data_IF_692704057752
#
_entry.id   IF_692704057752
#
_cell.length_a   1.000
_cell.length_b   1.000
_cell.length_c   1.000
_cell.angle_alpha   90.00
_cell.angle_beta   90.00
_cell.angle_gamma   90.00
#
_symmetry.space_group_name_H-M   'P 1'
#
loop_
_entity.id
_entity.type
_entity.pdbx_description
1 polymer ?
#
# COMPACT_ATOMS: atom_id res chain seq x y z
N UNK A 1 45.37 -8.98 44.88
CA UNK A 1 45.57 -7.82 44.78
C UNK A 1 44.94 -6.79 43.91
N UNK A 2 44.50 -5.71 44.30
CA UNK A 2 43.16 -5.39 42.99
C UNK A 2 43.87 -4.32 42.54
N UNK A 3 43.31 -4.52 41.31
CA UNK A 3 43.95 -3.73 40.01
C UNK A 3 43.33 -2.39 39.72
N UNK A 4 43.62 -1.49 40.86
CA UNK A 4 42.90 0.66 41.11
C UNK A 4 43.52 0.82 39.59
N UNK A 5 42.74 0.60 38.28
CA UNK A 5 42.05 1.31 37.66
C UNK A 5 41.40 2.57 38.15
N UNK A 6 41.90 3.69 38.13
CA UNK A 6 41.27 5.03 38.48
C UNK A 6 39.90 4.77 37.63
N UNK A 7 38.92 5.62 38.02
CA UNK A 7 37.67 5.95 37.21
C UNK A 7 37.66 6.23 35.82
N UNK A 8 37.07 5.92 35.00
CA UNK A 8 36.62 6.23 33.67
C UNK A 8 36.81 7.49 33.86
N UNK A 9 37.41 7.87 32.53
CA UNK A 9 37.59 9.32 32.08
C UNK A 9 37.03 9.59 30.92
N UNK A 10 37.08 10.65 30.63
CA UNK A 10 36.14 11.19 28.96
C UNK A 10 37.37 11.60 28.14
N UNK A 11 36.86 12.02 26.91
CA UNK A 11 38.25 12.64 25.85
C UNK A 11 38.73 13.86 26.56
N UNK A 12 38.67 14.29 27.28
CA UNK A 12 38.50 15.78 27.91
C UNK A 12 39.92 15.46 29.52
N UNK A 13 39.67 14.38 30.04
CA UNK A 13 40.31 14.10 31.16
C UNK A 13 39.53 13.88 32.14
N UNK A 14 38.22 14.46 32.19
CA UNK A 14 37.58 14.30 33.11
C UNK A 14 36.95 13.00 33.71
N UNK A 15 36.73 12.83 34.95
CA UNK A 15 36.02 12.05 35.13
C UNK A 15 34.72 11.64 34.74
N UNK A 16 34.61 10.43 33.98
CA UNK A 16 33.41 10.22 33.36
C UNK A 16 32.81 8.35 33.74
N UNK A 17 32.64 7.95 35.44
CA UNK A 17 32.58 6.89 35.34
C UNK A 17 31.25 6.43 34.66
N UNK A 18 30.39 7.24 34.40
CA UNK A 18 28.58 6.88 33.82
C UNK A 18 28.62 7.21 32.17
N UNK A 19 29.88 7.35 31.82
CA UNK A 19 29.34 7.56 30.54
C UNK A 19 28.71 9.03 29.56
N UNK A 20 28.40 9.65 30.73
CA UNK A 20 27.52 11.17 30.55
C UNK A 20 28.22 11.69 29.75
N UNK A 21 29.17 12.35 29.64
CA UNK A 21 29.91 13.10 28.71
C UNK A 21 30.34 12.57 27.55
N UNK A 22 30.43 11.34 27.60
CA UNK A 22 30.68 10.91 25.59
C UNK A 22 28.70 10.95 25.47
N UNK A 23 27.93 10.78 26.12
CA UNK A 23 26.63 11.14 25.40
C UNK A 23 26.16 11.83 25.45
N UNK A 24 26.38 12.92 25.87
CA UNK A 24 26.04 14.53 26.14
C UNK A 24 26.50 15.17 24.66
N UNK A 25 27.95 14.89 24.40
CA UNK A 25 29.24 15.09 23.39
C UNK A 25 28.37 14.12 21.23
N UNK A 26 27.58 13.09 21.95
CA UNK A 26 26.58 12.17 20.88
C UNK A 26 25.11 13.05 20.76
N UNK A 27 25.07 13.50 21.72
CA UNK A 27 24.04 14.49 21.31
C UNK A 27 23.41 15.60 20.80
N UNK A 28 25.45 16.25 21.33
CA UNK A 28 25.15 17.75 20.77
C UNK A 28 25.54 17.47 19.57
N UNK A 29 26.59 16.00 19.04
CA UNK A 29 26.88 16.10 17.44
C UNK A 29 25.60 15.87 16.76
N UNK A 30 24.62 14.86 17.06
CA UNK A 30 23.19 14.71 16.61
C UNK A 30 22.76 15.92 15.89
N UNK A 31 21.94 16.74 17.12
CA UNK A 31 21.36 17.71 17.15
C UNK A 31 21.98 18.48 16.07
N UNK A 32 23.28 19.02 16.68
CA UNK A 32 24.35 19.56 15.32
C UNK A 32 23.97 19.18 13.86
N UNK A 33 23.88 18.31 13.42
CA UNK A 33 23.66 17.48 12.41
C UNK A 33 22.20 17.43 11.88
N UNK A 34 21.77 17.56 12.73
CA UNK A 34 19.88 17.71 12.32
C UNK A 34 19.16 18.60 12.00
N UNK A 35 19.99 19.69 12.43
CA UNK A 35 20.18 21.42 12.49
C UNK A 35 20.89 21.80 10.92
N UNK A 36 21.89 20.99 11.30
CA UNK A 36 22.85 21.19 9.27
C UNK A 36 21.51 20.22 8.16
N UNK A 37 21.34 19.50 8.52
CA UNK A 37 20.55 18.43 7.56
C UNK A 37 19.03 19.64 7.42
N UNK A 38 18.47 20.16 8.54
CA UNK A 38 17.13 21.27 8.55
C UNK A 38 17.71 22.14 7.89
N UNK A 39 18.88 22.99 8.19
CA UNK A 39 19.05 24.50 7.29
C UNK A 39 19.50 23.77 5.38
N UNK A 40 20.40 23.38 5.68
CA UNK A 40 20.54 22.67 4.09
C UNK A 40 19.66 21.92 3.23
N UNK A 41 18.25 20.95 4.12
CA UNK A 41 17.01 20.53 3.37
C UNK A 41 16.34 21.90 2.89
N UNK A 42 16.76 22.25 1.49
CA UNK A 42 15.83 22.98 0.57
C UNK A 42 14.86 21.84 0.89
N UNK A 43 13.41 21.68 0.91
CA UNK A 43 12.16 20.74 1.19
C UNK A 43 11.95 20.33 -0.79
N UNK A 44 11.67 19.56 -0.74
CA UNK A 44 11.13 19.88 -2.52
C UNK A 44 10.50 21.18 -3.18
N UNK A 45 10.92 21.73 -2.94
CA UNK A 45 10.37 23.61 -3.56
C UNK A 45 9.89 23.11 -4.77
N UNK A 46 8.86 22.58 -5.30
CA UNK A 46 8.84 22.92 -6.14
C UNK A 46 8.01 24.34 -7.01
N UNK A 47 9.03 25.17 -7.56
CA UNK A 47 8.81 26.43 -8.35
C UNK A 47 7.57 26.71 -8.67
N UNK A 48 6.42 27.86 -8.25
CA UNK A 48 5.74 28.17 -9.03
C UNK A 48 5.32 28.30 -10.47
N UNK A 49 6.37 28.15 -11.08
CA UNK A 49 6.60 27.89 -12.41
C UNK A 49 6.34 26.49 -13.27
N UNK A 50 6.85 25.72 -12.37
CA UNK A 50 7.32 24.14 -12.10
C UNK A 50 5.71 23.17 -11.88
N UNK A 51 5.13 24.14 -11.04
CA UNK A 51 3.79 23.64 -10.74
C UNK A 51 2.93 24.00 -11.92
N UNK A 52 2.99 25.26 -12.70
CA UNK A 52 1.77 25.38 -13.33
C UNK A 52 2.25 24.50 -14.76
N UNK A 53 3.18 24.33 -14.61
CA UNK A 53 3.64 23.15 -16.12
C UNK A 53 3.39 21.71 -15.68
N UNK A 54 3.12 21.20 -14.20
CA UNK A 54 2.75 20.04 -14.50
C UNK A 54 1.22 20.31 -13.86
N UNK A 55 0.50 20.91 -13.61
CA UNK A 55 -1.36 21.41 -13.74
C UNK A 55 -1.08 21.20 -15.07
N UNK A 56 -0.58 21.61 -15.93
CA UNK A 56 -1.12 21.64 -17.47
C UNK A 56 -1.14 20.11 -17.73
N UNK A 57 -0.02 19.83 -17.44
CA UNK A 57 0.74 18.29 -18.32
C UNK A 57 -0.38 17.09 -17.33
N UNK A 58 -1.37 17.14 -16.06
CA UNK A 58 -2.17 16.61 -15.53
C UNK A 58 -3.35 17.04 -16.19
N UNK A 59 -3.82 18.00 -16.50
CA UNK A 59 -5.26 18.34 -17.45
C UNK A 59 -5.08 17.99 -18.39
N UNK A 60 -3.98 17.87 -19.31
CA UNK A 60 -3.51 17.05 -20.59
C UNK A 60 -3.83 15.76 -20.29
N UNK A 61 -3.10 14.73 -19.01
CA UNK A 61 -3.29 13.53 -18.88
C UNK A 61 -4.91 13.36 -18.85
N UNK A 62 -5.73 13.63 -18.38
CA UNK A 62 -6.88 13.20 -17.68
C UNK A 62 -7.51 13.44 -18.47
N UNK A 63 -7.72 14.85 -19.80
CA UNK A 63 -8.04 14.72 -21.47
C UNK A 63 -8.31 13.35 -21.71
N UNK A 64 -6.97 13.47 -21.97
CA UNK A 64 -6.36 12.02 -22.31
C UNK A 64 -6.83 10.60 -22.42
N UNK A 65 -7.05 10.58 -20.93
CA UNK A 65 -7.60 9.18 -20.36
C UNK A 65 -9.11 9.34 -19.89
N UNK A 66 -9.65 10.05 -20.18
CA UNK A 66 -11.12 10.85 -20.34
C UNK A 66 -11.85 9.14 -19.93
N UNK A 67 -11.84 8.57 -21.31
CA UNK A 67 -11.71 7.07 -21.72
C UNK A 67 -11.89 6.23 -20.77
N UNK A 68 -10.90 5.77 -20.29
CA UNK A 68 -10.38 4.73 -18.98
C UNK A 68 -10.70 4.91 -17.89
N UNK A 69 -10.96 6.54 -17.66
CA UNK A 69 -11.04 6.95 -15.96
C UNK A 69 -12.19 7.01 -16.04
N UNK A 70 -13.24 6.54 -16.33
CA UNK A 70 -14.88 6.30 -16.74
C UNK A 70 -14.91 5.45 -15.37
N UNK A 71 -16.32 5.68 -14.98
CA UNK A 71 -16.70 4.34 -13.98
C UNK A 71 -16.64 3.16 -14.54
N UNK A 72 -16.65 2.35 -14.72
CA UNK A 72 -16.92 0.86 -15.50
C UNK A 72 -18.45 0.48 -15.91
N UNK A 73 -18.50 0.63 -17.21
CA UNK A 73 -19.81 0.57 -17.80
C UNK A 73 -20.26 -0.73 -17.45
N UNK A 74 -21.71 -0.98 -17.32
CA UNK A 74 -22.32 -1.67 -16.84
C UNK A 74 -22.88 -3.00 -18.47
N UNK A 75 -21.42 -3.22 -18.91
CA UNK A 75 -21.37 -3.58 -20.07
C UNK A 75 -20.15 -4.19 -20.08
N UNK A 76 -19.68 -5.74 -20.89
CA UNK A 76 -18.46 -6.85 -20.92
C UNK A 76 -18.11 -5.41 -22.01
N UNK A 77 -16.72 -5.15 -21.65
CA UNK A 77 -15.50 -5.02 -22.73
C UNK A 77 -15.64 -6.07 -23.31
N UNK A 78 -15.20 -5.53 -24.80
CA UNK A 78 -15.24 -7.01 -25.79
C UNK A 78 -14.22 -8.01 -25.54
N UNK A 79 -14.54 -8.79 -25.72
CA UNK A 79 -13.80 -9.96 -25.28
C UNK A 79 -12.16 -10.70 -26.05
N UNK A 80 -11.33 -10.33 -25.68
CA UNK A 80 -9.76 -10.16 -26.19
C UNK A 80 -9.51 -12.03 -25.66
N UNK A 81 -8.91 -12.88 -26.74
CA UNK A 81 -8.26 -13.57 -26.34
C UNK A 81 -7.09 -13.55 -25.19
N UNK A 82 -7.73 -14.30 -23.84
CA UNK A 82 -7.36 -13.99 -22.65
C UNK A 82 -6.27 -15.40 -23.01
N UNK A 83 -5.28 -15.43 -22.57
CA UNK A 83 -4.35 -16.77 -22.60
C UNK A 83 -4.30 -17.03 -21.39
N UNK A 84 -4.96 -17.36 -20.76
CA UNK A 84 -5.11 -17.56 -18.88
C UNK A 84 -6.17 -18.51 -18.51
N UNK A 85 -5.15 -19.55 -18.94
CA UNK A 85 -5.92 -21.48 -18.37
C UNK A 85 -5.37 -21.57 -16.71
N UNK A 86 -6.76 -21.79 -15.71
CA UNK A 86 -6.25 -22.40 -14.38
C UNK A 86 -6.02 -23.92 -14.42
N UNK A 87 -4.68 -24.26 -14.44
CA UNK A 87 -4.70 -25.32 -14.06
C UNK A 87 -4.86 -26.48 -13.00
N UNK A 88 -5.99 -26.99 -12.92
CA UNK A 88 -6.50 -27.69 -11.87
C UNK A 88 -4.91 -29.05 -11.63
N UNK A 89 -4.82 -28.83 -10.33
CA UNK A 89 -3.65 -30.29 -9.83
C UNK A 89 -4.21 -31.34 -9.53
N UNK A 90 -5.34 -31.39 -9.69
CA UNK A 90 -6.09 -32.74 -9.62
C UNK A 90 -7.65 -32.91 -10.00
N UNK A 91 -7.61 -33.11 -11.50
CA UNK A 91 -9.26 -32.46 -11.90
C UNK A 91 -10.87 -33.61 -11.66
N UNK A 92 -10.46 -34.48 -10.59
CA UNK A 92 -11.33 -35.46 -10.01
C UNK A 92 -11.64 -34.73 -8.70
N UNK A 93 -10.83 -33.86 -8.38
CA UNK A 93 -11.05 -33.61 -6.73
C UNK A 93 -12.14 -33.48 -6.32
N UNK A 94 -13.58 -33.31 -5.87
CA UNK A 94 -14.61 -33.01 -5.57
C UNK A 94 -14.73 -32.20 -3.93
N UNK A 95 -14.60 -30.81 -3.67
CA UNK A 95 -14.57 -30.48 -2.53
C UNK A 95 -16.11 -30.69 -1.85
N UNK A 96 -16.25 -30.58 -0.18
CA UNK A 96 -17.36 -30.60 0.25
C UNK A 96 -17.01 -29.42 0.97
N UNK A 97 -17.89 -28.61 0.81
CA UNK A 97 -18.32 -27.22 1.26
C UNK A 97 -19.12 -26.95 2.36
N UNK A 98 -19.30 -26.29 3.71
CA UNK A 98 -20.53 -25.88 4.71
C UNK A 98 -20.91 -24.56 3.86
N UNK A 99 -22.07 -24.33 3.22
CA UNK A 99 -22.72 -23.25 2.90
C UNK A 99 -22.65 -21.96 3.73
N UNK A 100 -22.44 -20.81 3.67
CA UNK A 100 -22.28 -19.63 4.82
C UNK A 100 -23.88 -19.39 4.82
N UNK A 101 -24.47 -19.26 5.32
CA UNK A 101 -25.78 -18.38 5.37
C UNK A 101 -25.72 -16.60 5.34
N UNK A 102 -25.88 -15.84 4.40
CA UNK A 102 -25.86 -14.48 4.38
C UNK A 102 -26.91 -14.20 6.04
N UNK A 103 -26.71 -13.13 6.10
CA UNK A 103 -27.45 -12.08 7.35
C UNK A 103 -28.47 -11.64 6.43
N UNK A 104 -29.32 -11.94 7.19
CA UNK A 104 -30.88 -11.16 5.98
C UNK A 104 -30.96 -9.49 6.19
N UNK A 105 -30.05 -8.87 7.19
CA UNK A 105 -29.55 -6.87 6.38
C UNK A 105 -28.72 -6.91 5.71
N UNK A 106 -27.94 -7.96 5.26
CA UNK A 106 -27.29 -7.92 3.86
C UNK A 106 -27.51 -8.72 2.65
N UNK A 107 -28.99 -9.36 3.15
CA UNK A 107 -29.39 -10.17 1.68
C UNK A 107 -30.18 -9.11 0.67
N UNK A 108 -30.29 -8.06 1.13
CA UNK A 108 -30.85 -6.91 0.02
C UNK A 108 -29.87 -6.89 -0.74
N UNK A 109 -28.49 -6.27 -0.42
CA UNK A 109 -27.70 -5.48 -1.08
C UNK A 109 -26.82 -6.96 -2.02
N UNK A 110 -26.44 -8.16 -1.91
CA UNK A 110 -26.34 -8.89 -2.03
C UNK A 110 -26.82 -9.23 -3.99
N UNK A 111 -28.55 -9.57 -3.41
CA UNK A 111 -29.30 -9.89 -4.61
C UNK A 111 -29.23 -8.33 -5.55
N UNK A 112 -29.30 -7.15 -5.06
CA UNK A 112 -28.99 -6.01 -5.99
C UNK A 112 -27.14 -6.05 -7.02
N UNK A 113 -26.22 -6.90 -6.12
CA UNK A 113 -25.48 -6.99 -6.79
C UNK A 113 -25.01 -7.96 -7.78
N UNK A 114 -25.93 -9.21 -7.51
CA UNK A 114 -25.74 -10.18 -8.31
C UNK A 114 -26.88 -10.17 -9.79
N UNK A 115 -27.86 -9.06 -9.29
CA UNK A 115 -28.39 -8.66 -10.07
C UNK A 115 -27.81 -7.64 -11.40
N UNK A 116 -27.43 -6.64 -10.77
CA UNK A 116 -26.37 -5.67 -11.66
C UNK A 116 -25.37 -6.69 -12.52
N UNK A 117 -24.61 -7.62 -12.08
CA UNK A 117 -23.78 -8.33 -12.34
C UNK A 117 -23.69 -9.07 -13.63
N UNK A 118 -25.51 -9.66 -13.12
CA UNK A 118 -25.97 -10.56 -14.54
C UNK A 118 -26.85 -9.79 -15.62
N UNK A 119 -27.25 -8.39 -15.20
CA UNK A 119 -27.82 -7.42 -15.90
C UNK A 119 -26.41 -6.77 -17.18
N UNK A 120 -25.34 -6.39 -16.42
CA UNK A 120 -23.98 -6.51 -17.54
C UNK A 120 -23.48 -7.31 -18.32
N UNK A 121 -24.18 -8.85 -18.20
CA UNK A 121 -23.07 -9.52 -18.93
C UNK A 121 -21.93 -10.32 -17.98
N UNK A 122 -21.56 -9.46 -16.86
CA UNK A 122 -20.05 -10.21 -16.36
C UNK A 122 -20.41 -11.26 -15.61
N UNK A 123 -21.68 -12.11 -15.27
CA UNK A 123 -22.37 -13.01 -14.61
C UNK A 123 -22.98 -13.79 -15.34
N UNK A 124 -23.23 -14.80 -15.82
CA UNK A 124 -24.49 -15.37 -16.02
C UNK A 124 -24.77 -16.86 -14.94
N UNK A 125 -25.75 -17.39 -14.78
CA UNK A 125 -26.35 -18.36 -14.48
C UNK A 125 -25.83 -19.64 -15.05
N UNK A 126 -25.15 -20.40 -13.92
CA UNK A 126 -24.46 -21.31 -14.66
C UNK A 126 -24.68 -22.78 -13.78
N UNK A 127 -24.98 -24.05 -13.81
CA UNK A 127 -24.90 -25.13 -13.38
C UNK A 127 -24.00 -25.92 -12.77
N UNK A 128 -23.05 -26.08 -11.99
CA UNK A 128 -21.61 -26.35 -12.54
C UNK A 128 -21.54 -27.57 -11.43
N UNK A 129 -20.74 -28.77 -11.37
CA UNK A 129 -20.60 -29.96 -10.80
C UNK A 129 -20.45 -29.40 -8.76
N UNK A 130 -19.63 -28.32 -9.02
CA UNK A 130 -18.91 -27.58 -8.30
C UNK A 130 -18.85 -25.94 -8.11
N UNK A 131 -19.43 -25.21 -6.76
CA UNK A 131 -19.36 -24.11 -6.90
C UNK A 131 -18.48 -23.44 -5.80
N UNK A 132 -17.30 -22.10 -5.58
CA UNK A 132 -17.07 -21.44 -4.72
C UNK A 132 -18.33 -21.00 -3.82
N UNK A 133 -18.60 -21.05 -2.77
CA UNK A 133 -19.84 -20.06 -1.76
C UNK A 133 -19.48 -18.59 -2.01
N UNK A 134 -20.56 -17.61 -2.01
CA UNK A 134 -20.35 -16.36 -2.23
C UNK A 134 -20.77 -15.89 -1.27
#
# INVERSE_FOLDING_TARGET
>A
MHSSKGPRRDRFGFEDPYRVNELLDCIAHDQWEYEEIRRSHIGFVIDNDEEKEIAKLREKWYKSTEDIMRPAPEELPPFREVNHRIPLIDEKKIYRYHLPRCADAIKGDLMAKINRYVKAGWWRPATVTQAAPL
#
